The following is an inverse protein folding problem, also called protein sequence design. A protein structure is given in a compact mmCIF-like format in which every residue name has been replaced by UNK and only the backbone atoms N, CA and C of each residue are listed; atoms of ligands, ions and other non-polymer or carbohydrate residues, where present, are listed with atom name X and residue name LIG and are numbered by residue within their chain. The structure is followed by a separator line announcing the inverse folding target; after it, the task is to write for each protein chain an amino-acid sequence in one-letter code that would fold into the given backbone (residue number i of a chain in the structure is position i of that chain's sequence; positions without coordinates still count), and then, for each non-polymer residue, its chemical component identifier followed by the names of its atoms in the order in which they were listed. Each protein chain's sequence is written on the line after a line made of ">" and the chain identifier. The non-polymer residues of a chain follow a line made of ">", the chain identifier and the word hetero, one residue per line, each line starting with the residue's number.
data_IF_874962161378
#
_entry.id   IF_874962161378
#
_cell.length_a   1.000
_cell.length_b   1.000
_cell.length_c   1.000
_cell.angle_alpha   90.00
_cell.angle_beta   90.00
_cell.angle_gamma   90.00
#
_symmetry.space_group_name_H-M   'P 1'
#
loop_
_entity.id
_entity.type
_entity.pdbx_description
1 polymer ?
#
# COMPACT_ATOMS: atom_id res chain seq x y z
N UNK A 1 -6.14 -5.26 28.14
CA UNK A 1 -6.26 -6.62 27.49
C UNK A 1 -4.89 -7.10 28.66
N UNK A 2 -4.00 -6.50 28.79
CA UNK A 2 -2.72 -7.18 29.60
C UNK A 2 -3.47 -8.11 30.66
N UNK A 3 -4.18 -7.38 31.73
CA UNK A 3 -4.65 -8.42 32.71
C UNK A 3 -5.47 -9.56 32.43
N UNK A 4 -6.21 -9.55 31.62
CA UNK A 4 -7.20 -10.39 30.87
C UNK A 4 -5.78 -11.81 29.87
N UNK A 5 -5.12 -10.84 29.27
CA UNK A 5 -3.85 -12.21 28.82
C UNK A 5 -3.28 -12.72 29.95
N UNK A 6 -2.75 -12.23 30.65
CA UNK A 6 -2.36 -12.60 32.00
C UNK A 6 -3.07 -13.79 33.13
N UNK A 7 -4.12 -13.35 33.36
CA UNK A 7 -5.02 -14.44 33.14
C UNK A 7 -5.05 -15.65 32.34
N UNK A 8 -5.71 -15.33 31.58
CA UNK A 8 -5.50 -16.72 30.73
C UNK A 8 -4.45 -17.14 30.16
N UNK A 9 -3.00 -16.88 30.33
CA UNK A 9 -2.02 -17.76 30.05
C UNK A 9 -1.52 -18.33 31.38
N UNK A 10 -2.10 -17.61 32.51
CA UNK A 10 -1.93 -18.26 34.08
C UNK A 10 -2.75 -19.29 34.53
N UNK A 11 -4.05 -18.86 34.09
CA UNK A 11 -5.02 -20.33 34.51
C UNK A 11 -5.04 -21.18 33.18
N UNK A 12 -5.31 -20.88 31.60
CA UNK A 12 -4.74 -21.93 30.65
C UNK A 12 -3.53 -22.61 29.71
N UNK A 13 -2.29 -21.53 30.45
CA UNK A 13 -0.91 -22.00 29.87
C UNK A 13 -0.40 -21.20 28.88
N UNK A 14 0.70 -20.66 29.31
CA UNK A 14 1.03 -19.59 28.56
C UNK A 14 1.30 -20.18 26.67
N UNK A 15 1.26 -21.60 26.83
CA UNK A 15 1.69 -22.13 25.48
C UNK A 15 0.19 -21.91 24.63
N UNK A 16 -0.59 -22.04 25.25
CA UNK A 16 -2.03 -22.12 24.43
C UNK A 16 -2.59 -20.51 24.46
N UNK A 17 -2.14 -19.42 25.51
CA UNK A 17 -2.18 -18.22 24.59
C UNK A 17 -1.34 -17.81 23.74
N UNK A 18 0.34 -18.43 23.38
CA UNK A 18 0.48 -18.56 21.70
C UNK A 18 -0.13 -18.94 20.98
N UNK A 19 -0.76 -20.21 20.78
CA UNK A 19 -1.31 -20.63 20.12
C UNK A 19 -2.85 -19.61 19.60
N UNK A 20 -3.66 -19.30 20.77
CA UNK A 20 -4.93 -18.74 20.42
C UNK A 20 -4.52 -17.24 20.04
N UNK A 21 -4.05 -16.56 20.50
CA UNK A 21 -4.06 -15.37 20.72
C UNK A 21 -2.61 -14.66 20.06
N UNK A 22 -1.38 -15.09 20.14
CA UNK A 22 0.14 -14.65 19.80
C UNK A 22 0.03 -14.37 18.61
N UNK A 23 -0.28 -15.87 17.93
CA UNK A 23 0.14 -16.15 16.43
C UNK A 23 -1.03 -15.88 15.11
N UNK A 24 -2.23 -16.05 15.71
CA UNK A 24 -2.84 -15.44 15.34
C UNK A 24 -3.22 -13.71 14.86
N UNK A 25 -2.37 -13.33 16.20
CA UNK A 25 -2.79 -12.12 16.47
C UNK A 25 -1.08 -11.09 15.41
N UNK A 26 -0.14 -11.68 15.80
CA UNK A 26 0.96 -11.34 14.54
C UNK A 26 0.98 -11.73 13.51
N UNK A 27 0.01 -12.97 12.78
CA UNK A 27 -0.05 -13.14 11.40
C UNK A 27 -0.94 -12.19 10.75
N UNK A 28 -2.15 -12.40 11.55
CA UNK A 28 -2.98 -10.84 10.65
C UNK A 28 -2.62 -9.56 10.45
N UNK A 29 -2.11 -8.63 12.14
CA UNK A 29 -1.11 -7.63 11.78
C UNK A 29 -0.10 -7.56 10.74
N UNK A 30 0.69 -8.69 10.64
CA UNK A 30 2.06 -9.20 9.90
C UNK A 30 1.09 -8.47 8.08
N UNK A 31 0.19 -8.91 8.10
CA UNK A 31 -0.12 -9.35 6.69
C UNK A 31 -1.24 -7.63 6.38
N UNK A 32 -1.71 -7.26 7.34
CA UNK A 32 -2.86 -6.08 7.57
C UNK A 32 -1.62 -4.79 7.23
N UNK A 33 -0.63 -4.62 7.83
CA UNK A 33 0.01 -3.93 7.70
C UNK A 33 1.18 -4.00 6.38
N UNK A 34 1.42 -5.17 6.07
CA UNK A 34 2.51 -5.34 4.88
C UNK A 34 1.69 -4.92 3.79
N UNK A 35 0.60 -5.30 3.41
CA UNK A 35 -0.29 -5.20 2.34
C UNK A 35 -0.66 -3.88 2.18
N UNK A 36 -1.28 -3.06 2.94
CA UNK A 36 -1.11 -1.79 3.20
C UNK A 36 -0.54 -0.67 2.73
N UNK A 37 0.73 -1.20 3.59
CA UNK A 37 2.22 -0.55 3.60
C UNK A 37 2.04 -0.48 1.91
N UNK A 38 2.36 -1.26 1.30
CA UNK A 38 2.68 -1.77 -0.31
C UNK A 38 1.82 -1.55 -1.11
N UNK A 39 0.39 -1.35 -1.25
CA UNK A 39 -0.66 -0.46 -1.43
C UNK A 39 -0.35 1.06 -0.98
N UNK A 40 0.28 1.45 -0.40
CA UNK A 40 0.47 2.95 -0.26
C UNK A 40 1.44 3.83 -0.31
N UNK A 41 2.51 2.92 -0.75
CA UNK A 41 3.83 3.22 -0.33
C UNK A 41 4.54 2.73 -1.70
N UNK A 42 4.71 4.14 -2.90
CA UNK A 42 5.48 3.31 -4.14
C UNK A 42 5.82 4.62 -4.18
N UNK A 43 7.35 4.75 -4.99
CA UNK A 43 8.07 6.12 -5.60
C UNK A 43 6.84 6.47 -6.75
N UNK A 44 6.14 6.04 -7.32
CA UNK A 44 5.49 6.48 -8.14
C UNK A 44 4.04 6.89 -8.03
N UNK A 45 3.64 7.28 -6.76
CA UNK A 45 2.60 7.25 -5.85
C UNK A 45 2.84 8.44 -5.34
N UNK A 46 1.77 10.02 -6.43
CA UNK A 46 1.61 11.10 -5.83
C UNK A 46 1.41 11.74 -4.17
N UNK A 47 1.65 12.45 -3.92
CA UNK A 47 0.96 13.16 -2.32
C UNK A 47 0.75 13.97 -2.66
N UNK A 48 -0.09 14.99 -1.88
CA UNK A 48 -0.65 16.18 -2.52
C UNK A 48 -1.34 16.80 -1.27
N UNK A 49 -0.92 18.49 -1.19
CA UNK A 49 -0.97 19.08 -0.87
C UNK A 49 -1.98 19.52 -0.83
N UNK A 50 -2.85 20.33 0.99
CA UNK A 50 -3.75 20.64 0.99
C UNK A 50 -5.26 21.22 -0.72
N UNK A 51 -4.04 22.35 -0.88
CA UNK A 51 -4.59 22.90 -1.90
C UNK A 51 -5.09 22.45 -3.61
N UNK A 52 -4.21 21.17 -3.54
CA UNK A 52 -4.69 20.45 -4.95
C UNK A 52 -5.18 19.51 -4.60
N UNK A 53 -5.29 18.85 -3.54
CA UNK A 53 -6.06 17.37 -2.72
C UNK A 53 -7.10 17.67 -3.21
N UNK A 54 -7.96 16.18 -3.72
CA UNK A 54 -9.79 16.03 -3.87
C UNK A 54 -10.08 14.83 -3.83
N UNK A 55 -11.48 14.03 -3.89
CA UNK A 55 -11.34 12.75 -3.37
C UNK A 55 -11.07 11.73 -4.66
N UNK A 56 -11.50 12.18 -5.78
CA UNK A 56 -10.43 11.37 -7.17
C UNK A 56 -8.98 11.36 -6.88
N UNK A 57 -8.45 12.29 -6.69
CA UNK A 57 -6.69 12.39 -6.41
C UNK A 57 -6.59 11.59 -5.21
N UNK A 58 -7.09 11.67 -4.02
CA UNK A 58 -7.03 10.81 -3.07
C UNK A 58 -7.15 9.38 -3.30
N UNK A 59 -8.32 9.15 -3.72
CA UNK A 59 -8.57 8.17 -4.36
C UNK A 59 -7.53 7.36 -4.93
N UNK A 60 -7.20 7.91 -5.95
CA UNK A 60 -5.62 7.45 -7.50
C UNK A 60 -4.73 6.82 -6.69
N UNK A 61 -4.53 7.72 -5.45
CA UNK A 61 -2.84 8.01 -4.98
C UNK A 61 -2.74 5.48 -3.89
N UNK A 62 -2.80 5.44 -4.96
CA UNK A 62 -3.09 3.69 -4.48
C UNK A 62 -2.45 3.02 -5.76
N UNK A 63 -1.58 2.03 -5.31
CA UNK A 63 -1.01 1.04 -6.49
C UNK A 63 -1.46 -0.31 -6.22
N UNK A 64 -2.02 -0.89 -7.53
CA UNK A 64 -2.32 -2.31 -7.39
C UNK A 64 -1.08 -3.53 -7.04
N UNK A 65 -1.36 -4.48 -6.04
CA UNK A 65 -0.08 -5.21 -6.60
C UNK A 65 0.01 -7.24 -7.20
N UNK A 66 0.83 -7.22 -7.44
CA UNK A 66 0.67 -9.07 -7.77
C UNK A 66 1.53 -9.47 -6.66
N UNK A 67 0.73 -10.37 -5.75
CA UNK A 67 1.58 -11.38 -4.92
C UNK A 67 1.14 -13.05 -5.05
N UNK A 68 1.15 -13.18 -6.33
CA UNK A 68 0.71 -14.53 -7.16
C UNK A 68 -0.65 -15.35 -6.79
N UNK A 69 -0.40 -16.36 -6.14
CA UNK A 69 -0.71 -17.56 -5.44
C UNK A 69 -1.47 -16.76 -4.15
N UNK A 70 -0.69 -16.00 -3.06
CA UNK A 70 -1.04 -15.57 -2.17
C UNK A 70 -2.15 -14.02 -2.22
N UNK A 71 -1.95 -14.14 -2.88
CA UNK A 71 -2.41 -12.62 -3.09
C UNK A 71 -3.92 -13.10 -3.95
N UNK A 72 -4.00 -13.95 -5.00
CA UNK A 72 -5.34 -14.35 -5.80
C UNK A 72 -6.22 -15.51 -4.80
N UNK A 73 -5.44 -16.30 -4.32
CA UNK A 73 -6.11 -17.37 -3.58
C UNK A 73 -5.91 -17.22 -2.03
N UNK A 74 -5.68 -16.57 -1.19
CA UNK A 74 -5.24 -16.77 0.45
C UNK A 74 -5.97 -14.97 0.28
N UNK A 75 -5.84 -14.01 -0.48
CA UNK A 75 -6.51 -13.03 -0.12
C UNK A 75 -7.16 -12.57 -0.65
N UNK A 76 -8.10 -13.30 -1.59
CA UNK A 76 -9.23 -12.65 -2.61
C UNK A 76 -9.04 -11.81 -3.50
N UNK A 77 -7.58 -11.51 -3.88
CA UNK A 77 -7.83 -10.34 -4.95
C UNK A 77 -7.68 -8.75 -3.95
N UNK A 78 -7.55 -8.65 -3.34
CA UNK A 78 -7.67 -7.31 -2.26
C UNK A 78 -6.23 -6.69 -2.88
N UNK A 79 -5.21 -7.29 -2.88
CA UNK A 79 -4.03 -6.78 -3.10
C UNK A 79 -3.70 -6.32 -4.95
N UNK A 80 -4.79 -7.09 -5.92
CA UNK A 80 -4.95 -7.00 -7.06
C UNK A 80 -5.57 -5.49 -7.97
N UNK A 81 -6.87 -5.51 -6.74
CA UNK A 81 -7.97 -4.85 -6.92
C UNK A 81 -7.93 -3.67 -5.99
N UNK A 82 -7.28 -3.10 -5.52
CA UNK A 82 -7.27 -2.28 -4.36
C UNK A 82 -7.20 -0.72 -5.09
N UNK A 83 -7.02 -0.49 -6.11
CA UNK A 83 -7.24 1.04 -7.06
C UNK A 83 -8.75 0.83 -6.84
N UNK A 84 -9.34 -0.10 -7.24
CA UNK A 84 -10.71 -0.20 -7.38
C UNK A 84 -11.66 0.04 -5.89
N UNK A 85 -11.08 -0.75 -4.99
CA UNK A 85 -11.54 -0.51 -3.49
C UNK A 85 -11.29 0.95 -3.43
N UNK A 86 -10.64 1.58 -3.63
CA UNK A 86 -10.55 3.23 -2.93
C UNK A 86 -11.36 3.96 -3.79
N UNK A 87 -11.83 3.77 -4.96
CA UNK A 87 -13.19 4.24 -5.27
C UNK A 87 -14.21 4.16 -5.79
N UNK A 88 -14.73 2.35 -4.92
CA UNK A 88 -15.85 1.93 -5.05
C UNK A 88 -16.09 0.67 -4.19
N UNK A 89 -15.66 1.22 -2.71
CA UNK A 89 -15.26 -0.40 -1.49
C UNK A 89 -16.40 -0.79 -1.64
N UNK A 90 -17.86 -0.75 -2.29
CA UNK A 90 -18.94 -1.33 -1.92
C UNK A 90 -19.02 -2.01 -3.10
N UNK A 91 -17.92 -2.39 -3.64
CA UNK A 91 -18.20 -3.38 -5.04
C UNK A 91 -17.30 -5.24 -3.97
N UNK A 92 -18.29 -5.97 -4.42
CA UNK A 92 -17.56 -7.23 -3.02
C UNK A 92 -16.83 -7.69 -4.20
N UNK A 93 -15.56 -8.08 -3.56
CA UNK A 93 -14.26 -8.90 -3.91
C UNK A 93 -14.65 -9.70 -5.53
N UNK A 94 -15.64 -10.97 -5.49
CA UNK A 94 -15.83 -11.96 -6.48
C UNK A 94 -16.34 -10.94 -7.90
N UNK A 95 -16.48 -9.38 -7.90
CA UNK A 95 -16.84 -8.28 -9.55
C UNK A 95 -15.88 -7.52 -9.29
N UNK A 96 -14.06 -7.53 -8.51
CA UNK A 96 -13.51 -6.90 -8.44
C UNK A 96 -12.96 -6.47 -9.77
N UNK A 97 -12.15 -7.92 -10.31
CA UNK A 97 -11.64 -8.06 -11.39
C UNK A 97 -12.43 -7.83 -12.63
N UNK A 98 -13.86 -7.59 -12.50
CA UNK A 98 -14.40 -7.17 -13.82
C UNK A 98 -14.18 -5.41 -13.28
N UNK A 99 -14.91 -4.99 -12.71
CA UNK A 99 -14.85 -3.66 -11.88
C UNK A 99 -13.27 -2.98 -12.39
N UNK A 100 -12.31 -3.92 -11.86
CA UNK A 100 -10.78 -3.24 -12.26
C UNK A 100 -10.67 -2.98 -13.38
N UNK A 101 -10.82 -4.17 -14.63
CA UNK A 101 -10.65 -3.56 -15.85
C UNK A 101 -11.77 -2.26 -16.56
N UNK A 102 -13.15 -2.06 -15.55
CA UNK A 102 -13.90 -1.07 -16.51
C UNK A 102 -12.96 -0.06 -15.75
N UNK A 103 -12.24 0.26 -14.46
CA UNK A 103 -12.05 1.86 -13.92
C UNK A 103 -10.43 1.56 -14.58
N UNK A 104 -9.72 0.56 -15.07
CA UNK A 104 -8.42 1.11 -15.49
C UNK A 104 -8.75 2.06 -17.37
N UNK A 105 -9.42 1.39 -18.00
CA UNK A 105 -10.37 2.14 -19.00
C UNK A 105 -10.53 3.98 -18.66
N UNK A 106 -11.15 4.10 -17.64
CA UNK A 106 -11.42 5.52 -17.23
C UNK A 106 -10.12 6.42 -17.11
N UNK A 107 -9.07 5.88 -15.94
CA UNK A 107 -8.19 6.54 -15.26
C UNK A 107 -6.87 6.12 -16.47
N UNK A 108 -6.76 5.41 -17.17
CA UNK A 108 -5.87 4.90 -18.41
C UNK A 108 -4.62 5.48 -17.80
N UNK A 109 -3.29 6.13 -18.29
CA UNK A 109 -2.12 6.79 -17.47
C UNK A 109 -2.28 6.91 -15.98
N UNK A 110 -3.24 7.24 -15.31
CA UNK A 110 -3.32 7.35 -14.15
C UNK A 110 -3.34 6.23 -13.03
N UNK A 111 -4.20 4.98 -13.74
CA UNK A 111 -3.97 3.93 -13.23
C UNK A 111 -2.58 3.33 -12.69
N UNK A 112 -2.10 3.10 -11.40
CA UNK A 112 -1.32 2.15 -11.22
C UNK A 112 -1.22 0.94 -10.44
N UNK A 113 -0.16 0.08 -11.43
CA UNK A 113 -0.14 -1.39 -10.87
C UNK A 113 1.48 -1.88 -10.85
N UNK A 114 1.52 -2.59 -10.00
CA UNK A 114 2.77 -3.61 -10.39
C UNK A 114 2.07 -5.14 -10.35
N UNK A 115 1.52 -5.63 -11.46
CA UNK A 115 1.24 -6.82 -11.34
C UNK A 115 2.44 -7.61 -12.44
N UNK A 116 2.69 -9.00 -12.45
CA UNK A 116 3.17 -9.80 -12.87
C UNK A 116 4.60 -9.93 -12.37
N UNK A 117 4.36 -9.63 -11.11
CA UNK A 117 6.28 -9.50 -10.78
C UNK A 117 6.01 -11.10 -10.08
N UNK A 118 5.73 -11.72 -10.02
CA UNK A 118 5.36 -13.55 -9.75
C UNK A 118 5.85 -13.74 -8.13
N UNK A 119 5.91 -15.03 -7.90
CA UNK A 119 6.02 -14.86 -6.45
C UNK A 119 7.40 -13.77 -5.31
N UNK A 120 8.42 -13.45 -6.31
CA UNK A 120 8.69 -12.79 -5.56
C UNK A 120 8.37 -11.05 -5.48
N UNK A 121 7.49 -10.55 -6.02
CA UNK A 121 6.76 -10.04 -6.18
C UNK A 121 6.89 -8.90 -4.94
N UNK A 122 6.10 -9.51 -3.87
CA UNK A 122 5.92 -8.65 -2.56
C UNK A 122 7.43 -8.18 -1.91
N UNK A 123 8.25 -9.46 -1.87
CA UNK A 123 9.70 -9.60 -1.72
C UNK A 123 10.48 -7.90 -2.25
N UNK A 124 10.13 -7.97 -3.90
CA UNK A 124 10.76 -6.99 -4.21
C UNK A 124 10.40 -5.45 -4.10
N UNK A 125 8.72 -5.68 -4.07
CA UNK A 125 8.19 -4.45 -3.66
C UNK A 125 8.41 -3.62 -2.27
N UNK A 126 8.24 -4.47 -1.58
CA UNK A 126 8.88 -4.31 0.07
C UNK A 126 10.43 -3.76 0.15
N UNK A 127 11.46 -4.37 -0.46
CA UNK A 127 12.86 -3.93 -0.42
C UNK A 127 12.80 -2.77 -1.27
N UNK A 128 11.93 -2.45 -2.38
CA UNK A 128 11.99 -1.03 -3.18
C UNK A 128 11.54 0.11 -2.24
N UNK A 129 10.02 -0.42 -1.98
CA UNK A 129 9.39 0.99 -1.28
C UNK A 129 10.34 1.09 0.22
N UNK A 130 10.90 0.27 0.93
CA UNK A 130 11.53 0.43 2.23
C UNK A 130 12.37 1.31 2.36
N UNK A 131 13.16 1.41 0.71
CA UNK A 131 14.33 2.17 0.55
C UNK A 131 14.64 3.75 -0.15
N UNK A 132 13.33 3.37 -0.97
CA UNK A 132 13.14 4.56 -1.76
C UNK A 132 11.98 5.44 -1.39
N UNK A 133 11.23 5.63 -0.27
CA UNK A 133 9.95 6.20 -0.09
C UNK A 133 10.34 6.80 1.41
N UNK A 134 11.26 7.55 1.41
CA UNK A 134 11.42 8.01 3.09
C UNK A 134 10.96 9.27 3.34
N UNK A 135 10.57 10.22 2.45
CA UNK A 135 10.00 11.66 3.25
C UNK A 135 9.45 12.20 1.43
N UNK A 136 8.66 13.03 0.97
CA UNK A 136 8.18 13.37 0.06
C UNK A 136 8.47 15.18 -0.09
N UNK A 137 8.74 15.36 -1.23
CA UNK A 137 9.09 17.09 -1.70
C UNK A 137 8.04 17.25 -3.17
N UNK A 138 8.22 18.48 -3.52
CA UNK A 138 7.79 18.93 -4.78
C UNK A 138 9.20 18.48 -5.87
N UNK A 139 8.49 18.37 -6.93
CA UNK A 139 9.21 17.95 -8.22
C UNK A 139 9.79 19.49 -8.13
N UNK A 140 11.08 19.57 -8.76
CA UNK A 140 11.81 20.65 -9.32
C UNK A 140 11.58 20.79 -10.56
N UNK A 141 10.71 21.73 -10.55
CA UNK A 141 10.61 23.13 -11.83
C UNK A 141 8.52 22.94 -11.84
N UNK A 142 8.22 22.01 -10.99
CA UNK A 142 6.91 22.22 -11.22
C UNK A 142 6.69 23.74 -11.15
N UNK A 143 5.08 23.79 -11.86
CA UNK A 143 4.07 24.83 -12.03
C UNK A 143 3.10 24.74 -11.58
N UNK A 144 2.33 25.57 -11.12
CA UNK A 144 0.97 25.68 -10.61
C UNK A 144 0.23 24.64 -9.85
N UNK A 145 -0.90 24.04 -9.98
CA UNK A 145 -1.57 22.68 -9.65
C UNK A 145 -0.03 21.41 -9.26
N UNK A 146 0.51 21.69 -10.13
CA UNK A 146 2.12 20.45 -10.22
C UNK A 146 2.89 21.00 -9.00
N UNK A 147 3.57 22.04 -8.33
CA UNK A 147 3.76 22.28 -7.37
C UNK A 147 2.75 21.99 -6.13
N UNK A 148 1.71 21.75 -5.44
CA UNK A 148 0.86 20.78 -4.70
C UNK A 148 1.16 19.23 -4.73
N UNK A 149 1.55 18.87 -5.97
CA UNK A 149 1.95 17.09 -6.07
C UNK A 149 3.73 17.42 -6.00
N UNK A 150 3.73 16.07 -4.58
CA UNK A 150 4.31 15.72 -4.02
C UNK A 150 5.26 14.17 -3.94
N UNK A 151 6.47 13.78 -4.66
CA UNK A 151 6.86 12.13 -4.89
C UNK A 151 8.23 12.25 -3.73
N UNK A 152 8.41 10.81 -3.32
CA UNK A 152 8.92 10.08 -2.67
C UNK A 152 10.50 10.68 -3.22
N UNK A 153 11.56 10.95 -2.14
CA UNK A 153 12.43 10.85 -2.30
C UNK A 153 13.45 10.08 -0.92
N UNK A 154 14.83 10.08 -1.29
CA UNK A 154 15.55 9.27 -0.48
C UNK A 154 16.99 9.68 -0.50
N UNK A 155 17.69 9.32 0.73
CA UNK A 155 19.10 9.49 0.40
C UNK A 155 20.03 8.23 0.22
N UNK A 156 18.66 7.02 -0.50
CA UNK A 156 19.82 6.41 -1.15
C UNK A 156 19.94 6.06 -2.66
N UNK A 157 19.42 7.22 -3.11
CA UNK A 157 19.91 7.75 -4.75
C UNK A 157 18.72 7.22 -5.50
N UNK A 158 17.65 6.14 -5.12
CA UNK A 158 16.92 5.50 -5.91
C UNK A 158 15.95 6.32 -6.51
N UNK A 159 15.59 6.33 -7.67
CA UNK A 159 14.75 7.38 -8.71
C UNK A 159 15.25 8.92 -8.77
N UNK A 160 13.99 9.88 -8.51
CA UNK A 160 14.22 11.44 -8.32
C UNK A 160 15.04 11.71 -7.25
N UNK A 161 16.15 12.50 -7.47
CA UNK A 161 17.11 13.12 -6.34
C UNK A 161 15.98 13.96 -5.95
N UNK A 162 16.76 14.13 -4.41
CA UNK A 162 16.05 15.16 -3.66
C UNK A 162 16.45 17.08 -4.40
N UNK A 163 15.70 17.55 -3.74
CA UNK A 163 15.90 18.77 -3.67
C UNK A 163 16.67 19.26 -3.37
N UNK A 164 17.78 20.12 -3.93
CA UNK A 164 18.86 20.44 -3.55
C UNK A 164 18.51 21.73 -2.23
N UNK A 165 18.58 21.58 -0.81
CA UNK A 165 18.82 22.45 0.07
C UNK A 165 19.60 23.17 -0.01
N UNK A 166 19.40 24.63 -0.50
CA UNK A 166 20.05 25.92 -0.16
C UNK A 166 20.99 26.15 0.70
N UNK A 167 22.10 25.77 1.20
CA UNK A 167 22.46 26.42 2.81
C UNK A 167 22.93 27.69 2.76
#
# INVERSE_FOLDING_TARGET
>A
MGCALYYVGSNFGWANLGVWYGIPYLWVNHWLVAITYLQHTDPSLPHYTPEVWNFTRGAAATIDRDFGFVGRHIFHGIIETHVLHHYVSTIPFYNADEASEAIKKVMGSHYRSEAHTGWTGFFKALWRSSRACQWVEPTAGAKGESEGVLFFRNTNGIGVPPAKISQ
#
